data_IF_292740513770
#
_entry.id   IF_292740513770
#
_cell.length_a   1.000
_cell.length_b   1.000
_cell.length_c   1.000
_cell.angle_alpha   90.00
_cell.angle_beta   90.00
_cell.angle_gamma   90.00
#
_symmetry.space_group_name_H-M   'P 1'
#
loop_
_entity.id
_entity.type
_entity.pdbx_description
1 polymer ?
#
# COMPACT_ATOMS: atom_id res chain seq x y z
N UNK A 1 3.61 -39.77 -1.39
CA UNK A 1 2.85 -39.17 -0.41
C UNK A 1 2.78 -37.90 -1.77
N UNK A 2 1.21 -37.15 -1.74
CA UNK A 2 0.95 -36.04 -2.64
C UNK A 2 1.50 -35.01 -1.06
N UNK A 3 2.52 -33.99 -1.38
CA UNK A 3 3.14 -32.88 -0.52
C UNK A 3 1.37 -31.77 -0.52
N UNK A 4 0.90 -32.48 1.10
CA UNK A 4 -0.36 -31.04 1.60
C UNK A 4 -0.08 -29.77 0.99
N UNK A 5 -0.80 -29.42 0.34
CA UNK A 5 -0.74 -27.75 -0.31
C UNK A 5 -1.39 -26.80 0.72
N UNK A 6 -1.04 -25.71 0.85
CA UNK A 6 -1.35 -24.52 1.64
C UNK A 6 -1.68 -23.97 0.43
N UNK A 7 -3.04 -23.39 0.21
CA UNK A 7 -3.42 -22.82 -0.95
C UNK A 7 -4.14 -21.04 -0.53
N UNK A 8 -3.10 -20.36 -1.19
CA UNK A 8 -2.79 -18.72 -1.12
C UNK A 8 -4.35 -18.63 -2.34
N UNK A 9 -5.07 -17.50 -1.93
CA UNK A 9 -6.32 -17.18 -3.27
C UNK A 9 -6.04 -15.57 -3.16
N UNK A 10 -5.65 -14.96 -4.22
CA UNK A 10 -5.47 -13.42 -4.32
C UNK A 10 -6.45 -13.44 -5.20
N UNK A 11 -7.78 -12.46 -5.10
CA UNK A 11 -8.82 -11.15 -5.56
C UNK A 11 -7.87 -10.00 -5.76
N UNK A 12 -7.52 -10.10 -7.28
CA UNK A 12 -6.26 -8.68 -7.96
C UNK A 12 -6.82 -8.37 -9.34
N UNK A 13 -6.91 -7.08 -9.40
CA UNK A 13 -6.91 -6.47 -10.36
C UNK A 13 -6.41 -6.75 -11.64
N UNK A 14 -5.98 -7.19 -12.55
CA UNK A 14 -5.12 -7.60 -13.43
C UNK A 14 -5.71 -7.20 -14.83
N UNK A 15 -7.01 -6.31 -14.77
CA UNK A 15 -7.82 -5.85 -15.87
C UNK A 15 -8.56 -4.56 -15.02
N UNK A 16 -8.51 -3.14 -15.83
CA UNK A 16 -9.63 -1.94 -15.29
C UNK A 16 -8.67 -1.37 -14.46
N UNK A 17 -9.16 -0.08 -14.04
CA UNK A 17 -8.61 1.44 -14.02
C UNK A 17 -7.16 0.69 -12.55
N UNK A 18 -7.15 -0.23 -12.14
CA UNK A 18 -6.45 -0.89 -11.07
C UNK A 18 -5.39 -1.59 -11.66
N UNK A 19 -5.66 -1.79 -12.91
CA UNK A 19 -4.48 -2.92 -13.54
C UNK A 19 -2.73 -3.15 -13.33
N UNK A 20 -2.57 -1.40 -13.29
CA UNK A 20 -0.94 -1.28 -12.95
C UNK A 20 -0.41 -1.84 -11.64
N UNK A 21 -1.21 -1.18 -10.71
CA UNK A 21 -1.01 -1.56 -9.32
C UNK A 21 -1.27 -3.38 -8.94
N UNK A 22 -2.82 -3.67 -9.70
CA UNK A 22 -2.92 -4.85 -9.20
C UNK A 22 -1.90 -6.37 -10.12
N UNK A 23 -1.36 -5.74 -11.00
CA UNK A 23 -0.63 -6.69 -11.54
C UNK A 23 0.91 -6.41 -10.81
N UNK A 24 1.57 -5.50 -10.36
CA UNK A 24 2.54 -5.43 -9.33
C UNK A 24 2.02 -6.30 -8.17
N UNK A 25 0.93 -6.19 -7.64
CA UNK A 25 0.40 -6.92 -6.27
C UNK A 25 0.58 -8.42 -6.56
N UNK A 26 -0.12 -9.03 -7.54
CA UNK A 26 0.40 -10.36 -8.28
C UNK A 26 1.80 -10.69 -8.66
N UNK A 27 2.52 -9.87 -9.01
CA UNK A 27 3.68 -10.49 -9.01
C UNK A 27 4.35 -10.54 -7.48
N UNK A 28 3.76 -10.08 -6.59
CA UNK A 28 4.42 -10.02 -5.26
C UNK A 28 3.90 -10.48 -4.53
N UNK A 29 2.72 -11.16 -4.69
CA UNK A 29 2.29 -12.40 -4.08
C UNK A 29 2.85 -13.88 -4.59
N UNK A 30 2.95 -13.80 -5.67
CA UNK A 30 3.44 -15.23 -6.50
C UNK A 30 4.90 -15.05 -5.92
N UNK A 31 5.68 -14.07 -5.96
CA UNK A 31 6.66 -14.34 -5.43
C UNK A 31 7.32 -14.62 -4.40
N UNK A 32 6.02 -14.19 -3.24
CA UNK A 32 6.59 -14.95 -1.63
C UNK A 32 6.01 -16.02 -1.41
N UNK A 33 5.18 -16.79 -2.13
CA UNK A 33 4.86 -18.33 -2.44
C UNK A 33 5.46 -18.69 -3.12
N UNK A 34 6.45 -18.53 -4.13
CA UNK A 34 7.74 -18.91 -4.67
C UNK A 34 9.00 -19.18 -3.59
N UNK A 35 8.96 -18.42 -3.08
CA UNK A 35 10.56 -17.78 -1.77
C UNK A 35 10.41 -18.65 -0.82
N UNK A 36 8.56 -19.04 -0.30
CA UNK A 36 8.26 -20.04 1.06
C UNK A 36 8.65 -21.22 0.80
N UNK A 37 8.19 -21.55 -0.59
CA UNK A 37 8.36 -22.98 -1.24
C UNK A 37 9.52 -23.42 -1.42
N UNK A 38 10.99 -22.39 -1.88
CA UNK A 38 12.11 -22.69 -2.10
C UNK A 38 12.83 -22.96 -0.96
N UNK A 39 12.10 -22.74 0.62
CA UNK A 39 12.44 -22.97 1.63
C UNK A 39 12.15 -24.03 2.55
N UNK A 40 11.41 -25.01 1.80
CA UNK A 40 10.96 -25.66 2.50
C UNK A 40 9.34 -25.82 2.84
N UNK A 41 8.91 -25.04 2.35
CA UNK A 41 7.23 -24.45 2.39
C UNK A 41 7.06 -23.89 3.97
N UNK A 42 5.72 -24.19 4.29
CA UNK A 42 4.87 -23.72 5.74
C UNK A 42 4.69 -24.51 6.74
N UNK A 43 5.55 -24.59 7.86
CA UNK A 43 5.79 -25.41 8.86
C UNK A 43 3.95 -25.03 9.44
N UNK A 44 3.13 -26.30 9.35
CA UNK A 44 1.75 -26.69 10.02
C UNK A 44 1.90 -27.83 11.30
N UNK A 45 2.19 -27.07 12.33
CA UNK A 45 2.22 -28.38 13.44
C UNK A 45 3.41 -29.04 13.34
N UNK A 46 3.62 -30.28 13.19
CA UNK A 46 4.30 -31.36 12.96
C UNK A 46 4.82 -32.06 11.19
N UNK A 47 3.91 -30.81 10.47
CA UNK A 47 4.24 -31.32 9.17
C UNK A 47 4.61 -29.92 8.01
N UNK A 48 5.10 -29.85 7.15
CA UNK A 48 5.56 -29.10 6.47
C UNK A 48 4.53 -29.39 5.11
N UNK A 49 3.90 -28.24 4.93
CA UNK A 49 2.44 -28.16 3.97
C UNK A 49 3.31 -26.96 2.57
N UNK A 50 3.58 -27.69 1.52
CA UNK A 50 3.74 -26.33 -0.19
C UNK A 50 2.75 -25.20 -0.20
N UNK A 51 2.90 -24.02 0.24
CA UNK A 51 2.36 -23.03 -0.51
C UNK A 51 2.08 -22.92 -2.06
N UNK A 52 1.21 -22.87 -2.39
CA UNK A 52 0.44 -22.25 -3.81
C UNK A 52 -0.43 -21.36 -3.94
N UNK A 53 -0.25 -20.68 -5.15
CA UNK A 53 -1.40 -19.16 -5.63
C UNK A 53 -2.00 -19.35 -6.65
N UNK A 54 -3.31 -18.91 -6.35
CA UNK A 54 -4.29 -18.72 -7.33
C UNK A 54 -4.61 -16.93 -7.62
N UNK A 55 -4.46 -16.41 -8.44
CA UNK A 55 -5.07 -15.09 -8.54
C UNK A 55 -6.03 -15.33 -9.53
N UNK A 56 -7.03 -14.54 -9.24
CA UNK A 56 -8.34 -14.07 -10.00
C UNK A 56 -8.69 -12.65 -10.19
N UNK A 57 -8.66 -11.94 -11.49
CA UNK A 57 -8.69 -11.05 -12.01
C UNK A 57 -10.62 -10.37 -11.83
N UNK A 58 -10.49 -9.67 -10.75
CA UNK A 58 -11.42 -8.13 -10.37
C UNK A 58 -11.98 -7.79 -11.28
N UNK A 59 -11.46 -7.40 -12.18
CA UNK A 59 -11.52 -6.31 -13.16
C UNK A 59 -11.85 -4.90 -12.74
N UNK A 60 -10.75 -4.37 -11.28
CA UNK A 60 -11.12 -3.61 -11.04
C UNK A 60 -12.75 -3.19 -10.19
N UNK A 61 -13.63 -3.98 -10.27
CA UNK A 61 -15.16 -3.70 -9.85
C UNK A 61 -15.30 -4.72 -8.68
N UNK A 62 -16.29 -3.93 -7.96
CA UNK A 62 -16.77 -4.20 -6.71
C UNK A 62 -17.40 -6.35 -7.14
N UNK A 63 -18.05 -6.14 -8.11
CA UNK A 63 -19.00 -7.35 -8.40
C UNK A 63 -17.86 -8.43 -8.86
N UNK A 64 -16.87 -8.15 -9.56
CA UNK A 64 -15.50 -8.44 -9.75
C UNK A 64 -14.35 -8.97 -8.53
N UNK A 65 -14.74 -8.49 -7.54
CA UNK A 65 -14.46 -8.92 -6.23
C UNK A 65 -15.35 -10.15 -5.72
N UNK A 66 -16.44 -9.96 -5.56
CA UNK A 66 -17.22 -11.14 -4.75
C UNK A 66 -17.34 -12.22 -5.98
N UNK A 67 -17.24 -11.91 -7.27
CA UNK A 67 -17.26 -13.17 -7.69
C UNK A 67 -15.35 -14.21 -7.99
N UNK A 68 -14.89 -13.30 -7.75
CA UNK A 68 -13.37 -13.92 -7.57
C UNK A 68 -13.55 -14.85 -6.29
N UNK A 69 -13.85 -14.03 -5.03
CA UNK A 69 -13.41 -14.84 -4.10
C UNK A 69 -14.73 -15.54 -3.64
N UNK A 70 -16.11 -15.74 -3.93
CA UNK A 70 -16.48 -16.52 -4.10
C UNK A 70 -15.95 -18.12 -4.86
N UNK A 71 -14.95 -17.70 -6.09
CA UNK A 71 -14.65 -18.63 -6.71
C UNK A 71 -13.50 -19.53 -6.00
N UNK A 72 -13.10 -18.82 -5.30
CA UNK A 72 -11.85 -19.49 -4.31
C UNK A 72 -12.33 -19.26 -2.97
N UNK A 73 -13.52 -19.61 -2.36
CA UNK A 73 -13.76 -19.28 -1.14
C UNK A 73 -13.44 -20.61 0.00
N UNK A 74 -12.94 -21.63 -0.85
CA UNK A 74 -12.52 -23.00 -0.37
C UNK A 74 -11.00 -22.63 -0.15
N UNK A 75 -9.91 -22.02 -0.58
CA UNK A 75 -8.87 -21.20 -0.31
C UNK A 75 -8.58 -21.34 1.31
N UNK A 76 -7.06 -21.67 1.41
CA UNK A 76 -7.07 -21.41 3.29
C UNK A 76 -6.25 -20.09 3.45
N UNK A 77 -5.97 -19.30 3.13
CA UNK A 77 -5.54 -18.01 3.03
C UNK A 77 -5.96 -17.47 2.14
N UNK A 78 -6.80 -16.13 2.80
CA UNK A 78 -7.38 -14.94 1.03
C UNK A 78 -6.83 -13.42 1.36
N UNK A 79 -6.39 -13.14 -0.01
CA UNK A 79 -5.20 -11.60 -0.11
C UNK A 79 -6.65 -10.68 -0.44
N UNK A 80 -6.82 -9.51 -0.19
CA UNK A 80 -7.82 -8.79 -0.56
C UNK A 80 -6.61 -8.11 -2.24
N UNK A 81 -8.01 -7.26 -2.12
CA UNK A 81 -7.58 -6.35 -3.51
C UNK A 81 -7.08 -4.93 -3.48
N UNK A 82 -6.51 -4.58 -4.57
CA UNK A 82 -5.94 -3.07 -4.31
C UNK A 82 -7.28 -1.92 -4.53
N UNK A 83 -6.90 -1.12 -3.43
CA UNK A 83 -8.27 0.39 -3.93
C UNK A 83 -9.15 -0.25 -2.77
N UNK A 84 -8.95 0.91 -1.96
CA UNK A 84 -9.88 0.90 -0.31
C UNK A 84 -11.48 0.91 -0.98
N UNK A 85 -12.16 1.18 -2.18
CA UNK A 85 -13.54 0.74 -2.61
C UNK A 85 -13.48 -0.75 -2.70
N UNK A 86 -12.35 -1.40 -3.12
CA UNK A 86 -12.75 -2.83 -3.43
C UNK A 86 -12.40 -4.09 -2.10
N UNK A 87 -11.52 -3.17 -1.30
CA UNK A 87 -11.45 -3.22 -0.27
C UNK A 87 -12.43 -3.71 0.69
N UNK A 88 -13.13 -2.42 0.79
CA UNK A 88 -14.34 -2.68 1.59
C UNK A 88 -15.32 -4.11 1.23
N UNK A 89 -15.06 -3.72 -0.37
CA UNK A 89 -16.45 -5.01 -0.47
C UNK A 89 -15.61 -6.53 -0.39
N UNK A 90 -14.55 -6.57 -0.21
CA UNK A 90 -13.71 -8.04 -0.02
C UNK A 90 -13.42 -8.08 1.60
N UNK A 91 -13.43 -6.47 2.58
CA UNK A 91 -13.81 -7.44 3.88
C UNK A 91 -15.20 -7.42 4.57
N UNK A 92 -16.23 -7.06 3.76
CA UNK A 92 -17.42 -7.63 3.58
C UNK A 92 -17.64 -8.73 3.39
N UNK A 93 -17.53 -9.30 2.48
CA UNK A 93 -17.45 -10.64 2.10
C UNK A 93 -17.16 -11.28 3.10
N UNK A 94 -15.47 -11.44 3.32
CA UNK A 94 -14.51 -11.86 4.43
C UNK A 94 -15.29 -12.04 5.91
N UNK A 95 -16.28 -11.14 6.33
CA UNK A 95 -17.07 -11.24 7.34
C UNK A 95 -18.29 -11.49 7.66
N UNK A 96 -19.14 -11.80 6.09
CA UNK A 96 -20.48 -12.32 6.13
C UNK A 96 -19.94 -13.93 6.16
N UNK A 97 -18.52 -14.48 5.81
CA UNK A 97 -18.44 -15.86 5.92
C UNK A 97 -17.82 -15.89 6.78
N UNK A 98 -16.99 -15.58 7.54
CA UNK A 98 -16.36 -15.86 9.27
C UNK A 98 -14.82 -16.01 8.72
N UNK A 99 -14.41 -15.57 7.33
CA UNK A 99 -13.16 -15.63 6.73
C UNK A 99 -12.04 -14.48 7.01
N UNK A 100 -11.19 -14.74 7.48
CA UNK A 100 -9.38 -14.19 7.57
C UNK A 100 -9.19 -13.31 6.01
N UNK A 101 -8.84 -12.08 6.09
CA UNK A 101 -8.68 -11.13 4.94
C UNK A 101 -7.42 -10.46 4.92
N UNK A 102 -6.52 -10.96 4.07
CA UNK A 102 -5.26 -10.34 4.28
C UNK A 102 -5.01 -9.08 3.15
N UNK A 103 -5.01 -7.86 3.65
CA UNK A 103 -5.41 -6.89 3.13
C UNK A 103 -4.09 -6.29 2.41
N UNK A 104 -3.58 -6.24 1.85
CA UNK A 104 -2.34 -5.34 1.10
C UNK A 104 -2.36 -4.25 0.41
N UNK A 105 -3.76 -3.88 0.15
CA UNK A 105 -3.97 -2.39 -0.92
C UNK A 105 -4.88 -1.48 -0.34
N UNK A 106 -5.95 -2.19 0.83
CA UNK A 106 -6.85 -1.00 1.08
C UNK A 106 -6.56 -0.56 2.43
N UNK A 107 -5.97 0.60 1.73
CA UNK A 107 -6.04 1.64 2.97
C UNK A 107 -6.06 2.30 3.73
N UNK A 108 -7.70 2.96 3.17
CA UNK A 108 -8.64 3.08 4.16
C UNK A 108 -9.10 3.09 5.57
N UNK A 109 -9.12 4.08 6.55
CA UNK A 109 -9.24 3.31 8.25
C UNK A 109 -10.41 2.50 8.31
N UNK A 110 -11.69 2.91 7.80
CA UNK A 110 -12.73 2.07 7.41
C UNK A 110 -12.14 0.66 7.24
N UNK A 111 -11.28 0.58 6.24
CA UNK A 111 -11.06 -0.88 5.40
C UNK A 111 -10.44 -1.73 6.53
N UNK A 112 -9.32 -1.19 7.03
CA UNK A 112 -8.58 -1.83 8.11
C UNK A 112 -9.45 -2.01 9.76
N UNK A 113 -10.19 -1.58 9.82
CA UNK A 113 -11.03 -1.87 11.25
C UNK A 113 -12.26 -2.99 11.00
N UNK A 114 -12.31 -2.91 9.93
CA UNK A 114 -13.68 -3.94 9.30
C UNK A 114 -12.79 -5.56 10.24
N UNK A 115 -14.25 -5.99 11.00
CA UNK A 115 -13.98 -7.27 11.32
C UNK A 115 -13.02 -8.39 10.33
N UNK A 116 -12.07 -9.35 10.76
CA UNK A 116 -11.28 -10.62 10.23
C UNK A 116 -10.78 -9.58 9.12
N UNK A 117 -10.15 -8.44 8.58
CA UNK A 117 -9.23 -8.13 7.91
C UNK A 117 -7.86 -7.81 8.80
N UNK A 118 -6.71 -8.18 8.34
CA UNK A 118 -5.46 -8.13 8.47
C UNK A 118 -4.47 -7.18 7.52
N UNK A 119 -4.58 -5.56 8.32
CA UNK A 119 -3.96 -4.73 7.18
C UNK A 119 -2.18 -4.86 7.16
N UNK A 120 -2.03 -5.22 6.50
CA UNK A 120 0.30 -4.63 6.37
C UNK A 120 0.45 -3.26 6.06
N UNK A 121 0.03 -2.70 5.22
CA UNK A 121 0.32 -1.27 4.98
C UNK A 121 -0.80 -0.25 6.22
N UNK A 122 0.01 1.03 5.96
CA UNK A 122 -0.16 1.96 6.76
C UNK A 122 -1.47 2.45 6.46
N UNK A 123 -2.28 3.28 7.18
CA UNK A 123 -3.52 3.56 7.31
C UNK A 123 -3.75 4.64 5.88
N UNK A 124 -4.48 5.34 5.49
CA UNK A 124 -4.93 6.39 4.62
C UNK A 124 -4.84 7.85 5.73
N UNK A 125 -5.55 8.11 6.84
CA UNK A 125 -5.29 8.70 7.56
C UNK A 125 -3.44 9.42 8.07
N UNK A 126 -2.25 8.30 7.96
CA UNK A 126 -1.37 8.85 7.99
C UNK A 126 -0.60 9.52 6.31
N UNK A 127 -1.21 9.23 5.36
CA UNK A 127 -0.52 9.46 4.15
C UNK A 127 -0.41 11.15 3.99
N UNK A 128 -0.93 11.97 4.11
CA UNK A 128 -0.53 13.04 3.91
C UNK A 128 -0.48 13.68 5.55
N UNK A 129 -0.41 12.89 7.00
CA UNK A 129 0.27 13.54 7.99
C UNK A 129 1.94 13.29 7.55
N UNK A 130 2.03 12.15 7.22
CA UNK A 130 3.64 11.96 6.73
C UNK A 130 4.38 13.32 6.07
N UNK A 131 3.18 13.37 4.66
CA UNK A 131 3.85 14.83 3.87
C UNK A 131 3.75 15.84 3.98
N UNK A 132 2.89 16.54 5.44
CA UNK A 132 2.93 17.65 5.86
C UNK A 132 3.92 17.59 7.21
N UNK A 133 4.45 16.63 7.69
CA UNK A 133 5.46 16.63 8.57
C UNK A 133 6.94 17.10 7.70
N UNK A 134 6.69 16.66 6.51
CA UNK A 134 7.66 17.01 5.73
C UNK A 134 7.82 18.07 5.46
N UNK A 135 6.47 18.78 5.02
CA UNK A 135 6.51 20.48 4.55
C UNK A 135 6.27 21.43 5.67
N UNK A 136 6.12 21.11 6.56
CA UNK A 136 6.55 21.87 7.94
C UNK A 136 8.04 22.56 8.24
N UNK A 137 9.03 21.43 7.72
CA UNK A 137 10.24 21.56 8.11
C UNK A 137 10.99 22.49 6.96
N UNK A 138 9.76 23.37 6.16
CA UNK A 138 10.48 24.30 5.02
C UNK A 138 9.51 25.28 5.34
N UNK A 139 8.06 25.15 5.43
CA UNK A 139 6.90 26.06 5.72
C UNK A 139 6.46 25.56 6.89
N UNK A 140 6.76 26.04 7.97
CA UNK A 140 5.81 26.17 8.81
C UNK A 140 4.93 27.03 8.93
N UNK A 141 3.38 26.62 9.72
CA UNK A 141 2.00 27.33 9.66
C UNK A 141 1.60 27.35 8.06
N UNK A 142 1.60 26.81 7.45
CA UNK A 142 1.64 26.62 5.95
C UNK A 142 -0.24 26.41 5.72
N UNK A 143 -0.55 27.33 5.28
CA UNK A 143 -2.13 27.15 4.28
C UNK A 143 -1.94 26.66 3.47
N UNK A 144 -2.46 25.04 3.71
CA UNK A 144 -3.28 23.56 3.00
C UNK A 144 -4.19 23.58 2.50
N UNK A 145 -4.55 23.47 1.25
CA UNK A 145 -5.73 23.33 0.37
C UNK A 145 -5.51 21.48 0.36
N UNK A 146 -6.58 20.83 0.45
CA UNK A 146 -6.64 19.16 0.29
C UNK A 146 -7.61 18.94 -0.61
N UNK A 147 -7.34 18.54 -2.07
CA UNK A 147 -8.25 18.01 -2.97
C UNK A 147 -8.24 16.28 -2.59
N UNK A 148 -9.62 15.85 -2.64
CA UNK A 148 -9.76 14.24 -2.03
C UNK A 148 -11.08 13.90 -3.30
N UNK A 149 -10.60 12.31 -3.82
CA UNK A 149 -11.58 11.84 -4.32
C UNK A 149 -12.62 11.49 -3.29
N UNK A 150 -13.87 11.33 -4.25
CA UNK A 150 -14.91 10.31 -2.96
C UNK A 150 -14.90 8.84 -3.02
N UNK A 151 -15.39 8.91 -1.61
CA UNK A 151 -15.11 7.66 -1.25
C UNK A 151 -14.21 7.19 0.36
N UNK A 152 -14.05 6.03 0.75
CA UNK A 152 -13.12 5.94 2.21
C UNK A 152 -11.90 6.19 2.28
N UNK A 153 -11.04 6.43 1.02
CA UNK A 153 -9.83 6.66 1.02
C UNK A 153 -9.95 8.29 0.88
N UNK A 154 -10.30 8.86 0.04
CA UNK A 154 -10.22 10.07 0.45
C UNK A 154 -10.79 10.66 1.60
N UNK A 155 -11.94 10.04 2.45
CA UNK A 155 -11.92 10.73 4.18
C UNK A 155 -11.17 10.40 4.81
N UNK A 156 -10.44 9.23 5.01
CA UNK A 156 -9.51 9.08 5.78
C UNK A 156 -8.32 9.48 5.58
N UNK A 157 -8.13 9.96 4.13
CA UNK A 157 -6.78 10.90 4.21
C UNK A 157 -7.17 12.34 4.11
N UNK A 158 -8.59 13.16 4.03
CA UNK A 158 -8.41 14.30 4.57
C UNK A 158 -8.54 14.77 5.89
N UNK A 159 -9.46 13.43 6.54
CA UNK A 159 -9.35 13.32 8.32
C UNK A 159 -7.94 13.34 8.77
N UNK A 160 -7.17 13.01 8.62
CA UNK A 160 -5.93 12.27 8.67
C UNK A 160 -4.67 13.68 8.37
N UNK A 161 -5.29 14.64 7.55
CA UNK A 161 -4.82 16.05 6.84
C UNK A 161 -4.96 16.98 7.97
N UNK A 162 -6.75 16.95 8.18
CA UNK A 162 -6.55 17.85 9.53
C UNK A 162 -5.87 17.68 10.50
N UNK A 163 -5.84 16.47 11.21
CA UNK A 163 -5.20 16.13 12.18
C UNK A 163 -3.56 16.50 12.66
N UNK A 164 -3.27 16.32 11.69
CA UNK A 164 -1.83 16.55 11.26
C UNK A 164 -1.66 18.16 11.03
N UNK A 165 -2.16 19.08 10.76
CA UNK A 165 -2.58 20.28 10.08
C UNK A 165 -2.66 21.16 11.25
N UNK A 166 -3.49 20.79 12.61
CA UNK A 166 -4.06 20.93 13.88
C UNK A 166 -2.26 21.01 14.81
N UNK A 167 -1.62 19.63 14.78
CA UNK A 167 -0.90 19.06 15.39
C UNK A 167 0.60 20.47 14.93
N UNK A 168 0.60 20.48 13.57
CA UNK A 168 1.55 20.99 13.31
C UNK A 168 1.42 22.85 13.31
N UNK A 169 0.12 23.69 14.16
CA UNK A 169 0.28 24.62 14.00
C UNK A 169 -0.02 25.49 11.91
N UNK A 170 -0.81 24.44 11.52
CA UNK A 170 -0.78 24.68 10.05
C UNK A 170 -2.46 25.07 9.96
N UNK A 171 -2.78 25.28 8.84
CA UNK A 171 -4.34 25.74 8.28
C UNK A 171 -4.95 25.42 7.55
N UNK A 172 -5.89 24.00 7.45
CA UNK A 172 -6.34 23.81 6.53
C UNK A 172 -7.25 25.05 5.74
N UNK A 173 -7.25 25.30 4.92
CA UNK A 173 -8.19 26.70 3.92
C UNK A 173 -9.34 25.88 3.40
N UNK A 174 -9.33 24.82 2.79
CA UNK A 174 -9.88 24.26 1.66
C UNK A 174 -10.10 22.62 2.07
N UNK A 175 -11.28 21.59 1.47
CA UNK A 175 -10.89 20.31 1.50
C UNK A 175 -12.09 20.22 0.25
N UNK A 176 -12.01 20.18 -0.65
CA UNK A 176 -12.57 20.40 -2.29
C UNK A 176 -12.48 19.05 -3.11
N UNK A 177 -12.57 18.92 -3.98
CA UNK A 177 -12.69 17.69 -4.77
C UNK A 177 -11.40 17.86 -6.13
N UNK A 178 -10.94 17.41 -6.95
CA UNK A 178 -9.61 17.30 -7.51
C UNK A 178 -10.53 18.53 -9.11
N UNK A 179 -11.84 18.30 -9.35
CA UNK A 179 -12.26 19.45 -10.24
C UNK A 179 -12.83 20.47 -9.70
N UNK A 180 -12.78 20.86 -8.45
CA UNK A 180 -13.05 22.05 -8.11
C UNK A 180 -11.72 23.15 -7.89
N UNK A 181 -10.72 22.67 -7.97
CA UNK A 181 -9.04 22.66 -7.19
C UNK A 181 -9.20 24.27 -8.59
N UNK A 182 -8.84 25.61 -8.01
CA UNK A 182 -8.32 26.19 -9.13
C UNK A 182 -7.04 26.35 -10.12
N UNK A 183 -6.60 26.46 -10.92
CA UNK A 183 -5.60 26.34 -11.68
C UNK A 183 -4.47 27.20 -11.04
N UNK A 184 -4.79 28.47 -9.84
CA UNK A 184 -3.47 28.94 -9.12
C UNK A 184 -4.37 28.65 -7.70
N UNK A 185 -4.04 27.44 -6.89
CA UNK A 185 -4.62 27.75 -5.36
C UNK A 185 -4.08 28.78 -4.51
N UNK A 186 -4.87 29.91 -3.76
CA UNK A 186 -4.39 30.41 -2.90
C UNK A 186 -3.85 29.45 -1.63
N UNK A 187 -2.84 29.04 -1.84
CA UNK A 187 -2.66 27.66 -0.47
C UNK A 187 -0.87 27.60 -0.80
N UNK A 188 -0.68 27.72 0.14
CA UNK A 188 1.32 27.65 0.73
C UNK A 188 1.89 25.74 -0.02
N UNK A 189 0.62 25.04 0.36
CA UNK A 189 0.74 23.71 0.44
C UNK A 189 -0.61 23.09 -0.44
N UNK A 190 -0.72 22.54 -1.43
CA UNK A 190 -1.72 21.64 -2.08
C UNK A 190 -1.29 20.25 -1.83
N UNK A 191 -2.32 19.54 -1.49
CA UNK A 191 -2.14 18.26 -1.54
C UNK A 191 -3.50 17.21 -2.24
N UNK A 192 -3.22 16.31 -2.75
CA UNK A 192 -4.01 15.99 -3.77
C UNK A 192 -4.23 14.07 -3.76
N UNK A 193 -5.37 13.67 -3.03
CA UNK A 193 -5.77 12.31 -3.35
C UNK A 193 -6.90 11.76 -3.90
N UNK A 194 -6.70 11.42 -5.05
CA UNK A 194 -7.68 11.16 -6.27
C UNK A 194 -7.43 9.81 -6.47
N UNK A 195 -7.72 9.38 -7.71
CA UNK A 195 -7.08 8.12 -8.01
C UNK A 195 -6.38 8.28 -9.35
N UNK A 196 -4.97 7.94 -9.84
CA UNK A 196 -4.16 7.80 -10.47
C UNK A 196 -4.25 8.46 -11.36
N UNK A 197 -5.17 8.93 -12.10
CA UNK A 197 -5.57 9.81 -13.19
C UNK A 197 -6.07 11.00 -13.18
N UNK A 198 -6.63 11.15 -11.78
CA UNK A 198 -7.16 12.29 -11.21
C UNK A 198 -6.36 12.97 -10.86
N UNK A 199 -5.28 12.89 -9.90
CA UNK A 199 -4.24 13.66 -9.63
C UNK A 199 -3.36 13.79 -10.44
N UNK A 200 -2.68 13.02 -12.02
CA UNK A 200 -2.19 13.29 -12.70
C UNK A 200 -2.83 14.85 -13.91
N UNK A 201 -4.20 14.59 -13.76
CA UNK A 201 -5.24 15.36 -14.67
C UNK A 201 -4.92 16.68 -13.79
N UNK A 202 -4.74 16.83 -12.10
CA UNK A 202 -4.93 18.05 -11.69
C UNK A 202 -3.38 19.15 -11.84
N UNK A 203 -2.56 18.49 -11.42
CA UNK A 203 -1.01 18.29 -11.71
C UNK A 203 -0.66 18.97 -13.63
N UNK A 204 -1.01 18.50 -14.32
CA UNK A 204 -1.20 19.24 -15.37
C UNK A 204 -2.32 20.38 -15.71
N UNK A 205 -3.03 20.59 -14.85
CA UNK A 205 -3.73 21.40 -14.81
C UNK A 205 -3.42 22.76 -14.03
N UNK A 206 -2.31 22.99 -12.98
CA UNK A 206 -2.00 23.83 -11.96
C UNK A 206 -1.19 24.62 -13.09
N UNK A 207 -1.48 25.98 -13.38
CA UNK A 207 -0.90 27.34 -13.56
C UNK A 207 0.02 28.05 -12.78
N UNK A 208 -0.65 27.98 -11.92
CA UNK A 208 0.63 28.68 -11.04
C UNK A 208 0.56 27.76 -9.88
N UNK A 209 1.35 27.02 -9.38
CA UNK A 209 1.72 26.08 -8.37
C UNK A 209 2.10 26.82 -7.07
N UNK A 210 1.38 26.43 -6.26
CA UNK A 210 1.64 26.84 -4.44
C UNK A 210 3.29 26.13 -4.64
N UNK A 211 3.92 26.34 -3.03
CA UNK A 211 5.20 26.21 -3.01
C UNK A 211 5.47 24.67 -2.71
N UNK A 212 4.38 23.91 -2.18
CA UNK A 212 4.70 22.69 -1.65
C UNK A 212 3.28 22.31 -2.48
N UNK A 213 3.66 20.92 -3.48
CA UNK A 213 2.32 20.42 -3.96
C UNK A 213 2.51 18.51 -2.94
N UNK A 214 1.82 17.90 -2.30
CA UNK A 214 2.05 16.62 -2.54
C UNK A 214 0.95 16.21 -3.05
N UNK A 215 1.09 14.64 -3.91
CA UNK A 215 0.05 14.05 -4.48
C UNK A 215 0.29 12.60 -4.14
N UNK A 216 -1.17 12.16 -3.58
CA UNK A 216 -0.90 10.41 -3.63
C UNK A 216 -0.33 9.46 -4.40
N UNK A 217 -0.71 9.70 -5.57
CA UNK A 217 -0.08 9.11 -6.92
C UNK A 217 1.63 9.49 -6.79
N UNK A 218 1.99 10.47 -6.80
CA UNK A 218 3.56 10.59 -6.38
C UNK A 218 4.14 9.32 -5.68
N UNK A 219 4.05 8.45 -4.62
CA UNK A 219 5.03 7.84 -4.40
C UNK A 219 4.93 6.30 -5.43
N UNK A 220 4.08 6.57 -6.44
CA UNK A 220 4.68 5.47 -7.57
C UNK A 220 5.56 6.42 -8.94
N UNK A 221 6.26 4.91 -9.39
CA UNK A 221 7.29 5.25 -10.38
C UNK A 221 6.68 6.18 -11.47
N UNK A 222 5.74 5.57 -11.63
CA UNK A 222 4.35 5.31 -12.90
C UNK A 222 4.07 6.88 -13.27
N UNK A 223 3.78 7.93 -11.89
CA UNK A 223 3.79 9.22 -11.84
C UNK A 223 4.99 10.45 -12.73
N UNK A 224 6.29 9.84 -12.19
CA UNK A 224 6.98 10.58 -13.46
C UNK A 224 7.46 10.35 -14.41
N UNK A 225 7.26 8.62 -14.62
CA UNK A 225 6.76 8.28 -16.09
C UNK A 225 5.75 9.37 -17.03
N UNK A 226 4.58 9.40 -16.54
CA UNK A 226 3.79 10.00 -17.36
C UNK A 226 3.57 11.68 -17.28
N UNK A 227 4.51 12.69 -15.82
CA UNK A 227 4.46 13.66 -16.05
C UNK A 227 5.12 14.40 -16.57
N UNK A 228 6.96 13.43 -16.31
CA UNK A 228 8.22 13.77 -16.87
C UNK A 228 8.59 15.06 -15.89
N UNK A 229 9.08 16.18 -16.26
CA UNK A 229 9.56 17.50 -15.71
C UNK A 229 8.56 18.30 -14.70
N UNK A 230 7.18 17.86 -14.82
CA UNK A 230 6.09 18.30 -14.50
C UNK A 230 5.86 17.67 -12.78
N UNK A 231 6.04 16.20 -12.52
CA UNK A 231 6.55 15.92 -11.48
C UNK A 231 7.38 16.05 -10.34
N UNK A 232 8.85 17.45 -10.85
CA UNK A 232 9.55 17.97 -9.94
C UNK A 232 8.98 18.84 -8.99
N UNK A 233 9.53 18.67 -7.88
CA UNK A 233 9.01 19.02 -6.87
C UNK A 233 8.30 18.21 -5.76
N UNK A 234 7.52 17.85 -6.24
CA UNK A 234 6.24 17.03 -6.10
C UNK A 234 6.18 15.74 -5.11
N UNK A 235 5.84 16.04 -3.85
CA UNK A 235 6.01 14.94 -2.78
C UNK A 235 4.90 14.11 -2.53
N UNK A 236 5.13 12.97 -2.61
CA UNK A 236 3.89 11.62 -2.04
C UNK A 236 4.59 10.68 -1.42
N UNK A 237 3.56 10.73 -0.94
CA UNK A 237 3.40 9.48 0.25
C UNK A 237 3.72 7.72 -0.09
N UNK A 238 5.12 6.95 0.37
CA UNK A 238 5.08 5.71 -0.03
C UNK A 238 5.07 4.76 1.13
N UNK A 239 4.17 3.57 0.64
CA UNK A 239 4.54 2.63 1.66
C UNK A 239 5.22 1.79 1.93
N UNK A 240 6.81 1.92 1.10
CA UNK A 240 7.93 1.31 0.71
C UNK A 240 9.13 1.93 -0.13
N UNK A 241 10.54 1.77 -0.02
CA UNK A 241 11.05 2.48 -1.27
C UNK A 241 12.25 1.23 -1.22
N UNK A 242 13.31 0.86 -1.88
CA UNK A 242 14.36 0.07 -2.07
C UNK A 242 15.00 0.17 -1.51
N UNK A 243 15.49 1.81 -1.01
CA UNK A 243 16.81 1.85 -0.33
C UNK A 243 16.62 2.27 1.12
N UNK A 244 15.26 2.22 1.35
CA UNK A 244 15.05 2.10 3.33
C UNK A 244 15.55 0.33 3.27
N UNK A 245 16.19 0.88 4.53
CA UNK A 245 16.50 -0.64 5.15
C UNK A 245 15.79 -1.09 6.98
N UNK A 246 14.81 -1.79 7.17
CA UNK A 246 14.70 -2.45 8.19
C UNK A 246 15.53 -3.62 8.95
N UNK A 247 15.71 -3.68 10.70
CA UNK A 247 15.88 -4.50 11.53
C UNK A 247 14.82 -5.78 11.37
N UNK A 248 15.53 -6.47 10.02
CA UNK A 248 14.07 -7.72 9.78
C UNK A 248 14.49 -9.03 10.79
N UNK A 249 13.18 -9.41 11.45
CA UNK A 249 13.31 -10.80 11.94
C UNK A 249 12.52 -11.74 11.56
N UNK A 250 11.62 -11.20 10.54
CA UNK A 250 10.40 -12.43 9.60
C UNK A 250 10.62 -12.22 8.66
N UNK A 251 11.26 -13.43 8.06
CA UNK A 251 11.26 -13.41 6.08
C UNK A 251 12.92 -13.09 5.93
N UNK A 252 12.62 -13.10 4.67
CA UNK A 252 14.24 -13.13 3.82
C UNK A 252 14.52 -11.82 4.06
N UNK A 253 15.68 -11.64 3.97
CA UNK A 253 16.77 -10.40 3.85
C UNK A 253 16.47 -9.74 2.48
N UNK A 254 16.06 -8.28 3.23
CA UNK A 254 15.34 -7.28 1.87
C UNK A 254 16.57 -7.33 0.24
N UNK A 255 17.61 -7.00 -0.10
CA UNK A 255 18.70 -7.88 -1.28
C UNK A 255 18.32 -8.85 -1.98
N UNK A 256 17.78 -9.84 -1.04
CA UNK A 256 17.20 -11.46 -1.51
C UNK A 256 15.69 -10.89 -2.39
N UNK A 257 14.92 -10.43 -1.04
CA UNK A 257 13.92 -10.26 -1.64
C UNK A 257 13.52 -9.12 -2.93
N UNK A 258 14.60 -7.85 -3.07
CA UNK A 258 14.47 -7.25 -4.10
C UNK A 258 14.84 -7.37 -5.02
N UNK A 259 15.74 -8.72 -4.99
CA UNK A 259 16.50 -9.68 -6.66
C UNK A 259 15.31 -10.14 -6.87
N UNK A 260 14.71 -11.04 -5.89
CA UNK A 260 13.34 -12.26 -6.81
C UNK A 260 12.95 -11.41 -7.14
N UNK A 261 11.62 -10.32 -6.39
CA UNK A 261 11.35 -9.44 -6.93
C UNK A 261 11.45 -8.26 -7.99
N UNK A 262 12.72 -8.40 -8.54
CA UNK A 262 12.87 -7.20 -9.82
C UNK A 262 12.64 -8.35 -10.94
N UNK A 263 13.27 -9.55 -10.74
CA UNK A 263 13.33 -10.58 -12.17
C UNK A 263 11.50 -11.17 -11.85
N UNK A 264 11.31 -10.99 -10.97
CA UNK A 264 9.39 -11.53 -11.18
C UNK A 264 8.86 -10.21 -12.05
N UNK A 265 8.57 -9.15 -11.87
CA UNK A 265 8.24 -7.98 -12.17
C UNK A 265 8.61 -8.05 -14.10
N UNK A 266 9.62 -7.98 -13.83
CA UNK A 266 10.67 -7.78 -15.34
C UNK A 266 9.59 -9.33 -15.83
N UNK A 267 9.72 -10.16 -15.53
CA UNK A 267 8.82 -11.17 -16.33
C UNK A 267 7.50 -11.27 -16.67
N UNK A 268 6.88 -10.63 -15.37
CA UNK A 268 5.41 -10.21 -14.91
C UNK A 268 5.12 -9.29 -16.65
N UNK A 269 5.86 -8.24 -16.62
CA UNK A 269 5.07 -6.92 -16.82
C UNK A 269 6.03 -6.51 -18.25
N UNK A 270 6.56 -7.83 -18.69
CA UNK A 270 7.29 -7.69 -20.43
C UNK A 270 8.37 -6.50 -20.51
N UNK A 271 8.81 -5.76 -19.62
CA UNK A 271 9.50 -4.64 -19.47
C UNK A 271 8.66 -3.18 -20.35
N UNK A 272 8.37 -2.50 -20.15
CA UNK A 272 8.35 -1.12 -20.01
C UNK A 272 8.97 -0.21 -19.19
N UNK A 273 9.00 1.06 -19.33
CA UNK A 273 9.56 1.74 -18.39
C UNK A 273 9.13 1.83 -17.20
N UNK A 274 10.37 1.74 -16.59
CA UNK A 274 9.98 1.48 -14.75
C UNK A 274 10.59 0.01 -14.43
N UNK A 275 11.12 -0.68 -14.93
CA UNK A 275 12.04 -2.58 -15.14
C UNK A 275 13.01 -2.15 -14.13
N UNK A 276 13.25 -1.13 -13.56
CA UNK A 276 14.87 -0.81 -12.77
C UNK A 276 13.98 -1.45 -11.25
N UNK A 277 13.03 -1.09 -10.62
CA UNK A 277 12.75 -0.78 -9.55
C UNK A 277 11.89 -1.63 -9.62
N UNK A 278 11.62 -1.57 -7.87
CA UNK A 278 10.18 -2.44 -7.11
C UNK A 278 9.33 -1.25 -6.59
N UNK A 279 8.12 -1.94 -7.32
CA UNK A 279 6.99 -0.55 -6.58
C UNK A 279 6.29 -0.90 -5.23
N UNK A 280 5.94 -0.17 -4.44
CA UNK A 280 5.45 -0.23 -3.09
C UNK A 280 4.54 -1.54 -3.38
N UNK A 281 3.67 -1.30 -4.18
CA UNK A 281 2.17 -2.62 -4.56
C UNK A 281 2.86 -3.92 -4.61
N UNK A 282 3.75 -4.23 -5.44
CA UNK A 282 4.59 -5.26 -5.37
C UNK A 282 5.52 -5.55 -3.96
N UNK A 283 5.78 -5.01 -3.11
CA UNK A 283 6.21 -4.83 -1.92
C UNK A 283 5.61 -5.41 -1.18
N UNK A 284 4.20 -4.72 -0.92
CA UNK A 284 2.98 -4.89 -0.01
C UNK A 284 2.61 -6.01 0.11
N UNK A 285 2.19 -6.19 -1.31
CA UNK A 285 1.47 -7.90 -1.20
C UNK A 285 2.43 -9.08 -1.16
N UNK A 286 3.75 -8.89 -1.77
CA UNK A 286 4.66 -9.50 -1.00
C UNK A 286 4.41 -9.84 0.53
N UNK A 287 4.57 -8.99 1.26
CA UNK A 287 4.32 -8.78 3.13
C UNK A 287 3.19 -9.53 3.38
N UNK A 288 1.90 -9.04 2.59
CA UNK A 288 0.65 -10.05 3.06
C UNK A 288 0.86 -11.46 2.72
N UNK A 289 1.42 -12.14 1.61
CA UNK A 289 1.33 -13.63 1.44
C UNK A 289 2.35 -13.77 2.84
N UNK A 290 3.74 -13.06 2.88
CA UNK A 290 4.56 -13.95 4.17
C UNK A 290 3.97 -13.56 5.39
N UNK A 291 3.43 -12.83 6.01
CA UNK A 291 2.87 -12.54 7.10
C UNK A 291 1.37 -13.71 7.19
N UNK A 292 1.08 -13.83 6.29
CA UNK A 292 -0.64 -14.66 6.26
C UNK A 292 0.30 -16.24 6.50
N UNK A 293 1.55 -16.76 5.85
CA UNK A 293 2.12 -17.97 5.89
C UNK A 293 2.90 -17.58 7.20
N UNK A 294 3.27 -16.77 7.88
CA UNK A 294 4.35 -16.81 8.77
C UNK A 294 3.33 -16.97 10.33
N UNK A 295 1.97 -16.67 9.97
CA UNK A 295 0.69 -16.68 11.09
C UNK A 295 0.18 -18.18 11.11
N UNK A 296 0.40 -18.49 9.81
CA UNK A 296 0.31 -19.98 10.18
C UNK A 296 1.07 -21.13 11.11
N UNK A 297 2.63 -21.17 10.92
CA UNK A 297 3.46 -20.80 11.61
C UNK A 297 3.12 -21.19 12.85
N UNK A 298 2.97 -19.96 13.30
CA UNK A 298 2.50 -19.34 14.94
C UNK A 298 1.53 -19.78 15.62
N UNK A 299 0.04 -20.02 14.78
CA UNK A 299 -0.87 -20.95 15.40
C UNK A 299 -0.51 -22.07 14.89
N UNK A 300 0.25 -22.69 14.43
CA UNK A 300 0.33 -23.57 14.31
C UNK A 300 -1.05 -24.33 13.97
N UNK A 301 -2.20 -23.72 12.84
CA UNK A 301 -3.40 -23.67 12.54
C UNK A 301 -3.80 -23.08 10.97
N UNK A 302 -4.52 -23.08 10.33
CA UNK A 302 -5.11 -22.67 9.34
C UNK A 302 -6.75 -22.33 9.68
N UNK A 303 -7.28 -22.56 10.98
CA UNK A 303 -8.25 -21.93 11.31
C UNK A 303 -7.91 -20.22 11.24
N UNK A 304 -9.11 -19.61 10.65
CA UNK A 304 -9.47 -18.29 10.69
C UNK A 304 -9.26 -17.74 11.83
N UNK A 305 -9.98 -17.91 12.74
CA UNK A 305 -10.03 -17.35 14.12
C UNK A 305 -8.54 -17.18 14.78
N UNK A 306 -8.02 -18.54 14.70
CA UNK A 306 -6.82 -18.63 14.99
C UNK A 306 -5.93 -18.01 14.51
N UNK A 307 -5.46 -18.08 13.25
CA UNK A 307 -4.97 -16.97 12.20
C UNK A 307 -5.27 -15.11 12.58
N UNK A 308 -6.31 -14.74 12.97
CA UNK A 308 -6.97 -13.52 13.31
C UNK A 308 -5.92 -13.31 14.52
N UNK A 309 -6.08 -14.03 15.61
CA UNK A 309 -6.01 -14.18 17.17
C UNK A 309 -3.95 -14.32 16.77
N UNK A 310 -3.57 -15.13 16.08
CA UNK A 310 -2.29 -14.68 16.14
C UNK A 310 -1.36 -12.88 15.45
N UNK A 311 -2.50 -12.55 14.49
CA UNK A 311 -1.62 -11.30 13.65
C UNK A 311 -2.24 -10.18 15.04
N UNK A 312 -3.41 -10.13 15.61
CA UNK A 312 -3.25 -9.40 16.92
C UNK A 312 -2.55 -9.04 16.99
N UNK A 313 -1.42 -10.44 18.09
CA UNK A 313 -0.68 -10.49 19.02
C UNK A 313 0.49 -10.35 18.09
N UNK A 314 0.63 -10.45 16.91
CA UNK A 314 2.22 -10.24 16.16
C UNK A 314 2.89 -9.41 16.30
N UNK A 315 4.28 -8.81 16.79
CA UNK A 315 4.94 -7.81 16.40
C UNK A 315 6.00 -8.25 15.51
N UNK A 316 6.63 -7.75 14.88
CA UNK A 316 7.61 -7.92 13.63
C UNK A 316 8.13 -7.24 12.68
N UNK A 317 9.21 -7.52 12.34
CA UNK A 317 9.91 -6.49 11.08
C UNK A 317 10.10 -7.02 10.06
N UNK A 318 9.65 -7.22 8.69
CA UNK A 318 10.02 -7.75 7.54
C UNK A 318 10.69 -6.65 6.55
N UNK A 319 10.69 -6.82 5.45
CA UNK A 319 11.88 -5.85 4.50
C UNK A 319 10.96 -5.21 4.78
N UNK A 320 9.37 -5.31 4.16
CA UNK A 320 8.39 -4.45 3.91
C UNK A 320 8.42 -2.92 5.28
N UNK A 321 8.75 -3.18 6.24
CA UNK A 321 9.02 -2.67 7.73
C UNK A 321 8.13 -3.47 8.92
N UNK A 322 7.81 -2.60 9.56
CA UNK A 322 7.54 -2.80 11.07
C UNK A 322 5.98 -3.43 10.73
N UNK A 323 5.18 -4.75 11.40
CA UNK A 323 4.22 -4.84 11.62
C UNK A 323 3.39 -5.12 12.95
N UNK A 324 2.40 -4.64 13.21
CA UNK A 324 1.77 -4.58 14.16
C UNK A 324 0.39 -4.05 14.68
N UNK A 325 -1.04 -4.56 14.76
CA UNK A 325 -1.95 -4.41 15.25
C UNK A 325 -2.32 -3.64 16.23
N UNK A 326 -2.92 -2.15 16.38
CA UNK A 326 -3.68 -1.91 17.27
C UNK A 326 -5.35 -2.60 17.88
N UNK A 327 -5.67 -2.08 18.62
CA UNK A 327 -7.08 -2.77 19.52
C UNK A 327 -8.00 -3.08 18.49
N UNK A 328 -8.24 -2.10 17.63
CA UNK A 328 -9.53 -1.57 16.49
C UNK A 328 -9.21 -2.48 15.25
N UNK A 329 -7.70 -3.06 15.13
CA UNK A 329 -7.22 -3.67 13.98
C UNK A 329 -6.19 -2.96 13.03
N UNK A 330 -5.89 -1.80 12.97
CA UNK A 330 -5.05 -0.81 12.33
C UNK A 330 -3.77 -1.33 12.35
N UNK A 331 -3.13 -1.15 10.90
CA UNK A 331 -1.61 -1.02 11.42
C UNK A 331 -0.80 -0.25 11.73
N UNK A 332 -0.36 -0.08 13.18
CA UNK A 332 0.17 0.88 13.20
C UNK A 332 1.53 1.26 13.99
N UNK A 333 2.17 0.03 13.32
CA UNK A 333 3.93 -0.12 13.57
C UNK A 333 4.54 0.44 12.31
N UNK A 334 3.74 0.38 11.06
CA UNK A 334 4.46 0.37 9.85
C UNK A 334 4.49 1.97 9.57
N UNK A 335 5.64 2.61 9.37
CA UNK A 335 6.14 3.90 9.14
C UNK A 335 5.73 4.09 7.59
N UNK A 336 5.24 5.65 7.19
CA UNK A 336 4.77 6.38 5.92
C UNK A 336 5.94 6.47 5.59
N UNK A 337 6.73 6.13 4.65
CA UNK A 337 7.69 7.12 4.02
C UNK A 337 7.09 8.16 3.33
N UNK A 338 7.91 9.30 3.10
CA UNK A 338 7.40 10.79 1.94
C UNK A 338 8.76 10.44 0.92
N UNK A 339 8.40 10.29 -0.68
CA UNK A 339 9.09 10.55 -1.76
C UNK A 339 8.98 11.92 -2.10
N UNK A 340 9.80 12.50 -2.59
CA UNK A 340 10.08 13.72 -3.70
C UNK A 340 10.78 13.60 -5.19
N UNK A 341 9.74 13.89 -6.05
CA UNK A 341 10.68 13.96 -7.05
C UNK A 341 11.58 15.06 -7.63
N UNK A 342 12.79 14.56 -7.78
CA UNK A 342 13.85 15.62 -7.58
C UNK A 342 14.89 15.60 -9.07
N UNK A 343 15.23 15.86 -9.84
CA UNK A 343 16.04 15.95 -11.02
C UNK A 343 15.89 14.53 -11.44
N UNK A 344 14.22 14.57 -12.08
CA UNK A 344 13.41 13.44 -12.76
C UNK A 344 13.73 12.14 -11.93
N UNK A 345 14.04 11.62 -10.88
CA UNK A 345 14.11 10.84 -9.70
C UNK A 345 13.05 10.77 -8.35
N UNK A 346 12.98 9.75 -8.02
CA UNK A 346 12.37 9.86 -6.77
C UNK A 346 13.25 9.53 -5.91
N UNK A 347 13.19 10.52 -4.49
CA UNK A 347 14.44 10.03 -3.28
C UNK A 347 13.20 10.19 -2.25
N UNK A 348 13.79 9.34 -1.04
CA UNK A 348 12.86 9.55 0.04
C UNK A 348 13.51 10.38 0.77
N UNK A 349 12.70 11.91 1.04
CA UNK A 349 12.84 13.12 2.08
C UNK A 349 12.62 13.08 3.34
N UNK A 350 11.45 12.16 3.61
CA UNK A 350 10.92 11.61 5.16
C UNK A 350 10.49 10.55 5.30
N UNK A 351 10.42 9.74 7.13
CA UNK A 351 11.20 10.64 7.67
C UNK A 351 12.74 10.86 8.17
N UNK A 352 13.01 11.84 8.80
CA UNK A 352 14.80 12.15 8.67
C UNK A 352 15.96 11.26 8.91
N UNK A 353 15.53 9.59 9.53
CA UNK A 353 16.44 8.46 9.54
C UNK A 353 16.54 7.64 8.28
N UNK A 354 15.26 8.08 7.55
CA UNK A 354 15.12 7.22 6.35
C UNK A 354 15.87 8.21 4.61
N UNK A 355 16.21 9.30 5.31
CA UNK A 355 16.05 10.19 4.05
C UNK A 355 17.14 10.20 3.27
N UNK A 356 17.36 9.97 1.43
CA UNK A 356 18.41 10.22 0.90
C UNK A 356 18.55 11.44 0.06
N UNK A 357 17.98 12.32 0.54
CA UNK A 357 17.49 13.91 0.22
C UNK A 357 17.12 14.57 1.38
N UNK A 358 17.29 16.25 0.95
CA UNK A 358 16.53 16.74 1.86
C UNK A 358 15.68 17.42 1.13
N UNK A 359 14.25 17.75 1.82
CA UNK A 359 12.89 18.38 1.10
C UNK A 359 13.08 20.02 0.46
N UNK A 360 12.59 19.77 -0.60
CA UNK A 360 13.06 21.19 -1.31
C UNK A 360 11.80 21.64 -1.54
N UNK A 361 11.18 22.69 -1.19
CA UNK A 361 9.91 23.54 -1.31
C UNK A 361 10.38 25.14 -2.43
#
# INVERSE_FOLDING_TARGET
MAADTLLLAGSLSLTGRYAPQGRLAAAGLDQAVQDVRSRGGVRLAHRHVVPDVVILDDESTREGVRRSLDRVSGADLLVGPYGSDLGVEAARWAADRGRALWNHGGSADDVQRLPRVVSVGTPASRYFASVLDAVATEVPEARVMVAVGRGAFGRSVANGAREAAERLGMTIVEITTHGDVPEGPDADALLMAGNFAEDLELVRRLRDRPPAIGAAAAGLGMFGAELGSMAEGILGPSQWEEGVRFPIDVGPRQAEVVRSLRARVFATLRAGAGAGHVEYPTAQAYAAGLLAMHCVEEAASLDDDALLATARRLRCTTFFGAFGLDVDGRQTEHEMLVVQWQQGVKAVVWPPGAAEASTVI
#
